data_IF_651277456230
#
_entry.id   IF_651277456230
#
_cell.length_a   1.000
_cell.length_b   1.000
_cell.length_c   1.000
_cell.angle_alpha   90.00
_cell.angle_beta   90.00
_cell.angle_gamma   90.00
#
_symmetry.space_group_name_H-M   'P 1'
#
loop_
_entity.id
_entity.type
_entity.pdbx_description
1 polymer ?
#
# COMPACT_ATOMS: atom_id res chain seq x y z
N UNK A 1 14.79 -3.60 -1.59
CA UNK A 1 13.89 -2.62 -1.40
C UNK A 1 12.67 -3.32 -1.45
N UNK A 2 12.42 -4.27 -1.75
CA UNK A 2 11.17 -5.21 -1.63
C UNK A 2 10.39 -5.35 -0.10
N UNK A 3 9.22 -4.84 -0.20
CA UNK A 3 8.43 -5.28 1.15
C UNK A 3 7.43 -6.04 0.74
N UNK A 4 6.53 -6.40 1.37
CA UNK A 4 5.34 -6.88 1.45
C UNK A 4 4.36 -6.96 2.50
N UNK A 5 3.43 -5.76 2.94
CA UNK A 5 3.22 -5.89 4.32
C UNK A 5 1.49 -6.13 3.67
N UNK A 6 0.71 -6.79 4.47
CA UNK A 6 -0.34 -6.74 4.61
C UNK A 6 -1.03 -6.82 5.88
N UNK A 7 -2.39 -6.69 5.60
CA UNK A 7 -3.57 -5.55 6.36
C UNK A 7 -4.89 -6.88 5.93
N UNK A 8 -5.35 -7.18 6.95
CA UNK A 8 -6.75 -7.48 7.15
C UNK A 8 -7.62 -7.06 7.37
N UNK A 9 -8.83 -5.99 6.88
CA UNK A 9 -9.56 -5.25 7.56
C UNK A 9 -11.29 -5.87 7.53
N UNK A 10 -11.47 -6.35 8.33
CA UNK A 10 -12.92 -6.96 8.72
C UNK A 10 -14.28 -5.76 8.80
N UNK A 11 -15.17 -6.46 8.39
CA UNK A 11 -15.99 -5.51 8.47
C UNK A 11 -16.45 -4.94 9.45
N UNK A 12 -17.07 -4.13 9.89
CA UNK A 12 -17.81 -3.29 10.93
C UNK A 12 -19.14 -3.67 11.24
N UNK A 13 -19.55 -4.59 12.27
CA UNK A 13 -21.02 -4.73 12.54
C UNK A 13 -21.18 -4.05 14.23
N UNK A 14 -22.66 -3.91 14.66
CA UNK A 14 -23.12 -2.83 15.52
C UNK A 14 -22.45 -3.94 16.46
N UNK A 15 -22.15 -4.72 16.58
CA UNK A 15 -21.54 -5.81 17.78
C UNK A 15 -20.30 -5.23 18.27
N UNK A 16 -19.36 -5.23 17.02
CA UNK A 16 -17.84 -4.73 16.48
C UNK A 16 -17.76 -3.57 17.17
N UNK A 17 -18.53 -2.66 16.75
CA UNK A 17 -18.36 -1.25 16.99
C UNK A 17 -18.77 -0.98 18.56
N UNK A 18 -20.35 -1.44 19.16
CA UNK A 18 -20.10 -1.60 20.71
C UNK A 18 -19.45 -1.91 21.31
N UNK A 19 -18.68 -2.86 21.32
CA UNK A 19 -17.25 -3.74 21.91
C UNK A 19 -16.41 -2.44 21.97
N UNK A 20 -15.84 -2.10 20.94
CA UNK A 20 -15.30 -0.99 20.75
C UNK A 20 -14.98 0.21 20.99
N UNK A 21 -16.32 0.49 21.01
CA UNK A 21 -16.89 2.12 21.56
C UNK A 21 -17.35 2.14 23.18
N UNK A 22 -17.71 0.74 23.24
CA UNK A 22 -18.58 0.50 24.73
C UNK A 22 -19.81 2.10 24.72
N UNK A 23 -19.96 2.66 25.60
CA UNK A 23 -20.59 3.78 26.13
C UNK A 23 -21.25 4.80 25.29
N UNK A 24 -19.84 5.17 24.23
CA UNK A 24 -19.90 6.45 23.43
C UNK A 24 -20.01 5.40 21.95
N UNK A 25 -20.63 4.47 21.85
CA UNK A 25 -21.28 3.90 20.69
C UNK A 25 -22.27 4.79 20.19
N UNK A 26 -22.88 5.37 19.48
CA UNK A 26 -23.85 6.11 18.40
C UNK A 26 -24.59 5.64 17.30
N UNK A 27 -25.29 5.70 17.58
CA UNK A 27 -25.60 4.68 15.98
C UNK A 27 -25.91 5.73 14.79
N UNK A 28 -26.16 7.27 15.58
CA UNK A 28 -26.14 7.92 14.88
C UNK A 28 -25.26 8.54 14.44
N UNK A 29 -24.08 8.18 14.54
CA UNK A 29 -22.72 8.66 14.17
C UNK A 29 -22.42 7.69 13.06
N UNK A 30 -21.49 8.22 12.14
CA UNK A 30 -20.43 7.38 10.87
C UNK A 30 -19.75 6.71 11.44
N UNK A 31 -19.65 5.84 10.82
CA UNK A 31 -18.16 4.80 11.94
C UNK A 31 -17.62 3.79 10.16
N UNK A 32 -16.58 3.69 10.63
CA UNK A 32 -15.50 3.23 9.55
C UNK A 32 -16.20 1.83 8.88
N UNK A 33 -16.38 1.85 7.82
CA UNK A 33 -17.30 0.23 7.11
C UNK A 33 -16.33 -0.89 7.74
N UNK A 34 -14.94 -0.87 7.95
CA UNK A 34 -13.84 -1.79 7.61
C UNK A 34 -12.88 -1.50 8.34
N UNK A 35 -12.54 -2.62 9.30
CA UNK A 35 -11.48 -1.54 10.49
C UNK A 35 -10.35 -2.82 10.74
N UNK A 36 -9.20 -3.24 10.85
CA UNK A 36 -8.39 -3.86 10.86
C UNK A 36 -6.56 -3.37 11.61
N UNK A 37 -6.27 -3.82 11.73
CA UNK A 37 -4.39 -3.69 12.07
C UNK A 37 -3.71 -4.12 11.02
N UNK A 38 -2.19 -3.90 10.83
CA UNK A 38 -1.47 -3.74 10.16
C UNK A 38 -0.11 -4.17 10.40
N UNK A 39 0.39 -5.45 10.85
CA UNK A 39 1.70 -5.76 11.17
C UNK A 39 2.39 -5.95 10.40
N UNK A 40 3.94 -5.28 11.00
CA UNK A 40 4.77 -5.61 10.12
C UNK A 40 5.84 -5.82 10.79
N UNK A 41 6.84 -7.08 10.07
CA UNK A 41 8.17 -7.12 10.67
C UNK A 41 8.77 -6.04 10.77
N UNK A 42 10.21 -6.58 11.37
CA UNK A 42 11.22 -5.81 11.41
C UNK A 42 12.12 -5.37 9.98
N UNK A 43 12.24 -6.38 9.24
CA UNK A 43 12.22 -6.17 7.95
C UNK A 43 11.72 -5.73 7.43
N UNK A 44 10.30 -5.67 6.65
CA UNK A 44 9.53 -5.20 6.23
C UNK A 44 9.31 -3.47 6.61
N UNK A 45 9.88 -3.41 7.68
CA UNK A 45 10.23 -1.77 8.43
C UNK A 45 11.63 -1.40 8.00
N UNK A 46 12.41 -2.22 7.96
CA UNK A 46 13.38 -1.53 7.34
C UNK A 46 13.55 -1.30 5.50
N UNK A 47 12.81 -2.04 5.18
CA UNK A 47 12.43 -2.23 3.65
C UNK A 47 11.80 -0.83 3.00
N UNK A 48 10.26 -1.00 3.91
CA UNK A 48 9.73 0.21 3.56
C UNK A 48 10.13 1.65 4.09
N UNK A 49 10.99 1.50 4.50
CA UNK A 49 11.15 3.01 5.08
C UNK A 49 12.61 3.76 3.98
N UNK A 50 13.42 2.12 3.65
CA UNK A 50 14.31 2.42 2.49
C UNK A 50 13.84 3.36 1.54
N UNK A 51 12.54 2.44 1.30
CA UNK A 51 12.06 2.56 -0.60
C UNK A 51 11.56 4.49 0.08
N UNK A 52 10.75 4.57 1.33
CA UNK A 52 10.01 5.82 1.31
C UNK A 52 11.03 6.90 0.97
N UNK A 53 12.32 6.74 2.06
CA UNK A 53 13.76 7.67 1.81
C UNK A 53 14.50 7.87 0.37
N UNK A 54 14.12 7.05 -0.24
CA UNK A 54 15.13 7.19 -1.14
C UNK A 54 14.03 7.42 -2.88
N UNK A 55 12.69 7.69 -2.74
CA UNK A 55 11.85 7.70 -3.57
C UNK A 55 11.55 9.13 -3.56
N UNK A 56 11.60 9.55 -4.69
CA UNK A 56 11.39 11.05 -5.01
C UNK A 56 9.89 11.63 -4.74
N UNK A 57 9.43 12.50 -3.58
CA UNK A 57 8.16 12.60 -3.85
C UNK A 57 7.61 13.24 -5.56
N UNK A 58 6.37 12.99 -5.78
CA UNK A 58 6.07 13.96 -6.75
C UNK A 58 4.62 14.67 -6.34
N UNK A 59 4.82 15.76 -7.20
CA UNK A 59 3.64 16.92 -6.68
C UNK A 59 2.12 16.83 -7.44
N UNK A 60 0.94 16.75 -6.55
CA UNK A 60 0.06 16.43 -7.44
C UNK A 60 -0.80 17.64 -6.72
N UNK A 61 -2.37 17.35 -7.54
CA UNK A 61 -3.03 18.53 -6.89
C UNK A 61 -4.02 17.87 -5.63
N UNK A 62 -3.61 17.07 -5.36
CA UNK A 62 -4.06 16.35 -4.01
C UNK A 62 -2.93 16.45 -2.98
N UNK A 63 -2.09 16.51 -3.52
CA UNK A 63 -0.59 16.90 -2.50
C UNK A 63 0.66 17.52 -3.23
N UNK A 64 0.19 18.98 -2.94
CA UNK A 64 1.22 19.91 -3.18
C UNK A 64 2.84 20.04 -2.95
N UNK A 65 2.61 19.65 -1.91
CA UNK A 65 4.16 19.33 -1.44
C UNK A 65 4.82 17.89 -1.96
N UNK A 66 4.13 17.25 -2.51
CA UNK A 66 4.91 16.27 -3.31
C UNK A 66 4.45 14.55 -2.13
N UNK A 67 4.19 13.46 -2.97
CA UNK A 67 3.86 12.29 -1.73
C UNK A 67 4.63 11.43 -2.68
N UNK A 68 5.19 10.14 -1.66
CA UNK A 68 5.69 9.00 -1.94
C UNK A 68 4.66 7.88 -2.76
N UNK A 69 4.45 7.43 -3.83
CA UNK A 69 3.46 6.35 -3.87
C UNK A 69 3.84 4.93 -3.31
N UNK A 70 2.68 3.98 -3.05
CA UNK A 70 2.71 2.79 -2.48
C UNK A 70 1.67 1.96 -2.45
N UNK A 71 2.04 0.76 -3.79
CA UNK A 71 0.63 -0.03 -4.46
C UNK A 71 0.15 -0.85 -3.33
N UNK A 72 -0.93 -0.73 -3.29
CA UNK A 72 -1.93 -1.29 -2.44
C UNK A 72 -3.23 -2.16 -3.43
N UNK A 73 -2.98 -3.39 -3.00
CA UNK A 73 -4.40 -4.68 -3.50
C UNK A 73 -4.98 -4.89 -2.73
N UNK A 74 -6.41 -4.76 -2.90
CA UNK A 74 -6.90 -5.80 -2.16
C UNK A 74 -7.94 -6.96 -2.60
N UNK A 75 -7.99 -7.87 -2.08
CA UNK A 75 -8.38 -8.93 -2.05
C UNK A 75 -9.97 -9.42 -1.16
N UNK A 76 -11.04 -9.99 -1.74
CA UNK A 76 -12.12 -10.36 -0.96
C UNK A 76 -11.92 -11.87 -0.15
N UNK A 77 -11.60 -11.95 1.06
CA UNK A 77 -11.88 -13.70 1.23
C UNK A 77 -12.63 -13.73 2.35
N UNK A 78 -12.76 -14.55 2.38
CA UNK A 78 -13.83 -15.56 3.69
C UNK A 78 -13.24 -16.05 4.75
N UNK A 79 -13.40 -16.19 5.89
CA UNK A 79 -12.52 -16.23 6.98
C UNK A 79 -12.40 -17.90 7.07
N UNK A 80 -12.33 -18.83 8.49
CA UNK A 80 -12.92 -19.91 8.14
C UNK A 80 -14.27 -19.95 8.92
N UNK A 81 -14.62 -19.31 10.01
CA UNK A 81 -15.81 -18.81 10.62
C UNK A 81 -16.95 -18.03 9.43
N UNK A 82 -16.48 -17.98 8.58
CA UNK A 82 -17.84 -17.72 7.61
C UNK A 82 -17.49 -16.05 7.20
N UNK A 83 -16.23 -15.43 8.07
CA UNK A 83 -16.68 -13.76 8.16
C UNK A 83 -15.73 -13.11 6.60
N UNK A 84 -16.71 -12.67 6.03
CA UNK A 84 -15.69 -11.54 4.69
C UNK A 84 -15.08 -10.67 5.50
N UNK A 85 -13.65 -10.37 4.56
CA UNK A 85 -13.01 -9.74 4.97
C UNK A 85 -12.16 -9.33 3.64
N UNK A 86 -11.67 -7.79 3.98
CA UNK A 86 -10.77 -7.48 2.79
C UNK A 86 -9.21 -7.84 3.25
N UNK A 87 -8.10 -8.51 2.54
CA UNK A 87 -6.86 -9.00 2.92
C UNK A 87 -6.39 -7.67 1.87
N UNK A 88 -5.36 -6.87 2.38
CA UNK A 88 -4.90 -5.41 1.36
C UNK A 88 -3.43 -5.55 1.71
N UNK A 89 -2.91 -6.05 0.46
CA UNK A 89 -1.46 -6.11 0.58
C UNK A 89 -0.42 -4.29 0.02
N UNK A 90 0.15 -4.03 0.93
CA UNK A 90 0.98 -2.84 0.28
C UNK A 90 2.40 -3.20 -0.01
N UNK A 91 2.82 -2.91 -1.41
CA UNK A 91 4.05 -3.38 -2.27
C UNK A 91 5.00 -2.07 -2.92
N UNK A 92 5.97 -2.03 -3.08
CA UNK A 92 6.09 -0.63 -4.26
C UNK A 92 5.80 -0.83 -4.97
N UNK A 93 5.76 0.29 -5.18
CA UNK A 93 5.43 0.86 -6.94
C UNK A 93 6.11 0.37 -7.78
N UNK A 94 6.02 0.06 -8.87
CA UNK A 94 6.88 -0.43 -10.09
C UNK A 94 7.96 0.39 -10.41
N UNK A 95 6.70 1.81 -10.94
CA UNK A 95 7.60 3.20 -11.35
C UNK A 95 8.33 3.63 -9.97
N UNK A 96 8.10 3.84 -8.85
CA UNK A 96 8.63 4.21 -8.49
C UNK A 96 10.12 3.30 -7.77
N UNK A 97 9.99 2.63 -8.22
CA UNK A 97 11.26 1.64 -7.54
C UNK A 97 12.08 1.43 -8.42
N UNK A 98 11.31 1.47 -9.90
CA UNK A 98 12.16 1.41 -11.17
C UNK A 98 13.37 3.02 -11.06
N UNK A 99 12.47 3.97 -10.68
CA UNK A 99 13.13 5.46 -10.23
C UNK A 99 14.14 4.91 -9.78
N UNK A 100 14.35 4.37 -7.82
CA UNK A 100 15.06 4.79 -7.44
C UNK A 100 16.26 3.82 -7.82
N UNK A 101 16.33 2.61 -8.92
CA UNK A 101 16.75 2.22 -9.09
C UNK A 101 18.10 2.77 -10.09
N UNK A 102 17.08 3.26 -11.05
CA UNK A 102 18.05 4.21 -11.61
C UNK A 102 18.65 5.68 -11.33
N UNK A 103 18.47 6.04 -10.39
CA UNK A 103 18.87 6.88 -9.94
C UNK A 103 20.23 6.07 -9.42
N UNK A 104 20.16 5.48 -8.57
CA UNK A 104 21.25 4.67 -7.24
C UNK A 104 22.09 3.75 -8.52
N UNK A 105 22.15 3.41 -9.57
CA UNK A 105 22.83 3.40 -10.78
C UNK A 105 23.61 4.03 -11.38
N UNK A 106 23.13 5.30 -10.97
CA UNK A 106 23.65 6.01 -11.68
C UNK A 106 23.29 6.75 -13.46
N UNK A 107 23.09 5.70 -13.78
CA UNK A 107 22.59 5.53 -14.98
C UNK A 107 22.05 6.30 -15.52
N UNK A 108 21.69 6.44 -15.23
CA UNK A 108 20.71 7.45 -16.74
C UNK A 108 21.08 6.83 -18.05
N UNK A 109 21.02 7.44 -18.01
CA UNK A 109 20.90 7.57 -19.49
C UNK A 109 20.87 6.54 -20.02
N UNK A 110 21.34 6.73 -20.44
CA UNK A 110 21.37 6.36 -21.32
C UNK A 110 21.00 5.27 -22.18
N UNK A 111 20.92 4.98 -21.89
CA UNK A 111 20.28 3.92 -21.99
C UNK A 111 19.21 3.91 -22.68
N UNK A 112 19.55 3.71 -23.00
CA UNK A 112 18.44 3.63 -23.90
C UNK A 112 18.05 2.58 -23.57
N UNK A 113 17.50 2.71 -24.30
CA UNK A 113 17.97 1.63 -24.95
C UNK A 113 17.06 0.51 -24.62
N UNK A 114 16.96 0.17 -24.43
CA UNK A 114 16.07 -0.49 -24.47
C UNK A 114 15.67 -0.70 -24.11
N UNK A 115 14.62 -0.47 -24.01
CA UNK A 115 14.12 -0.18 -23.29
C UNK A 115 12.94 -0.66 -23.70
N UNK A 116 13.55 -0.87 -23.73
CA UNK A 116 12.64 -1.28 -24.77
C UNK A 116 12.32 -2.24 -24.18
N UNK A 117 12.53 -2.87 -23.79
CA UNK A 117 11.64 -4.02 -23.47
C UNK A 117 10.74 -3.48 -22.35
N UNK A 118 10.86 -2.54 -22.47
CA UNK A 118 9.86 -2.41 -21.39
C UNK A 118 8.55 -2.44 -21.74
N UNK A 119 8.39 -2.83 -22.91
CA UNK A 119 7.07 -2.40 -23.20
C UNK A 119 6.01 -3.41 -22.64
N UNK A 120 6.84 -4.46 -21.94
CA UNK A 120 6.02 -5.67 -21.22
C UNK A 120 6.06 -4.63 -19.77
N UNK A 121 6.90 -4.27 -19.25
CA UNK A 121 6.64 -3.71 -17.89
C UNK A 121 5.11 -2.70 -17.69
N UNK A 122 4.99 -2.07 -18.62
CA UNK A 122 4.35 -0.91 -18.97
C UNK A 122 2.66 -1.71 -18.85
N UNK A 123 2.96 -2.65 -19.18
CA UNK A 123 1.09 -3.67 -19.14
C UNK A 123 1.54 -3.59 -17.86
N UNK A 124 2.26 -4.58 -17.06
CA UNK A 124 1.43 -4.65 -16.07
C UNK A 124 0.95 -4.39 -15.07
N UNK A 125 0.98 -3.23 -14.77
CA UNK A 125 1.00 -2.72 -13.94
C UNK A 125 -0.59 -2.81 -13.58
N UNK A 126 -0.88 -2.88 -13.85
CA UNK A 126 -2.38 -3.62 -13.83
C UNK A 126 -2.96 -3.04 -13.71
#
# INVERSE_FOLDING_TARGET
MEFKVNLALFKATEDSLKARYGDKYDPSKKYPQYNGTMQMTEMDIIQMCTYLQKATPEKSDYHPEGAVTVRASAYINTSKSGLQYLSINLEPDYKTLKAIEEKESGVTSSTPAPRTVDPTEDIIPF
#
